data_IF_142483647281
#
_entry.id   IF_142483647281
#
_cell.length_a   1.000
_cell.length_b   1.000
_cell.length_c   1.000
_cell.angle_alpha   90.00
_cell.angle_beta   90.00
_cell.angle_gamma   90.00
#
_symmetry.space_group_name_H-M   'P 1'
#
loop_
_entity.id
_entity.type
_entity.pdbx_description
1 polymer ?
#
# COMPACT_ATOMS: atom_id res chain seq x y z
N UNK A 1 23.03 11.43 -3.43
CA UNK A 1 23.62 9.79 -3.23
C UNK A 1 24.59 9.67 -3.09
N UNK A 2 25.70 9.52 -1.91
CA UNK A 2 26.77 9.49 -1.97
C UNK A 2 27.47 7.63 -1.59
N UNK A 3 26.35 6.77 -1.60
CA UNK A 3 26.70 5.70 -1.44
C UNK A 3 25.80 4.99 -3.34
N UNK A 4 26.54 3.88 -3.52
CA UNK A 4 25.85 2.79 -4.36
C UNK A 4 24.64 2.28 -3.65
N UNK A 5 24.61 2.21 -2.31
CA UNK A 5 23.71 1.28 -1.74
C UNK A 5 22.34 1.89 -1.85
N UNK A 6 21.61 0.46 -2.46
CA UNK A 6 19.84 0.79 -2.26
C UNK A 6 19.31 0.05 -1.00
N UNK A 7 18.72 0.71 -0.05
CA UNK A 7 17.49 0.04 1.02
C UNK A 7 16.15 0.06 1.16
N UNK A 8 15.21 -0.72 1.36
CA UNK A 8 14.27 -1.59 1.24
C UNK A 8 13.82 -1.20 2.70
N UNK A 9 12.48 -0.53 2.80
CA UNK A 9 11.76 -0.51 4.14
C UNK A 9 10.54 -1.26 3.73
N UNK A 10 10.02 -2.20 4.78
CA UNK A 10 8.93 -2.50 4.55
C UNK A 10 7.94 -1.88 5.54
N UNK A 11 6.84 -0.62 4.86
CA UNK A 11 5.86 -0.57 6.23
C UNK A 11 4.45 -0.76 5.91
N UNK A 12 4.50 -1.94 5.40
CA UNK A 12 3.18 -2.34 5.20
C UNK A 12 2.21 -2.87 5.96
N UNK A 13 2.62 -2.75 7.07
CA UNK A 13 1.56 -3.44 8.35
C UNK A 13 0.91 -4.92 7.69
N UNK A 14 0.31 -5.21 9.05
CA UNK A 14 -0.17 -6.76 9.20
C UNK A 14 -1.35 -6.59 9.52
N UNK A 15 -2.22 -7.89 9.65
CA UNK A 15 -3.42 -8.02 9.72
C UNK A 15 -3.29 -8.23 11.67
N UNK A 16 -4.63 -7.69 12.22
CA UNK A 16 -4.73 -7.56 13.58
C UNK A 16 -4.46 -8.93 14.03
N UNK A 17 -3.78 -9.50 15.13
CA UNK A 17 -3.48 -10.37 16.21
C UNK A 17 -4.41 -11.29 16.42
N UNK A 18 -5.28 -11.11 16.74
CA UNK A 18 -6.72 -12.63 16.31
C UNK A 18 -7.34 -12.00 15.21
N UNK A 19 -7.11 -11.37 14.31
CA UNK A 19 -7.93 -12.37 13.09
C UNK A 19 -7.25 -13.49 13.32
N UNK A 20 -9.18 -13.91 12.55
CA UNK A 20 -9.48 -15.79 11.89
C UNK A 20 -9.66 -16.15 10.82
N UNK A 21 -8.83 -16.29 9.88
CA UNK A 21 -9.16 -16.51 8.55
C UNK A 21 -10.28 -17.82 8.36
N UNK A 22 -10.06 -18.92 9.70
CA UNK A 22 -11.03 -20.03 9.84
C UNK A 22 -12.66 -19.73 9.74
N UNK A 23 -12.22 -18.44 11.42
CA UNK A 23 -13.95 -18.29 11.47
C UNK A 23 -14.57 -17.49 10.70
N UNK A 24 -13.97 -16.28 10.21
CA UNK A 24 -14.38 -16.09 8.31
C UNK A 24 -14.87 -17.12 7.62
N UNK A 25 -14.19 -17.81 7.39
CA UNK A 25 -14.72 -19.05 6.42
C UNK A 25 -16.09 -20.11 7.08
N UNK A 26 -15.53 -20.03 8.01
CA UNK A 26 -17.28 -20.88 9.06
C UNK A 26 -18.35 -19.99 8.96
N UNK A 27 -18.48 -18.73 9.03
CA UNK A 27 -18.80 -17.57 8.81
C UNK A 27 -19.52 -17.49 7.30
N UNK A 28 -19.29 -18.28 6.03
CA UNK A 28 -19.57 -18.53 5.07
C UNK A 28 -18.70 -17.32 3.75
N UNK A 29 -17.66 -17.21 4.47
CA UNK A 29 -16.99 -15.81 3.37
C UNK A 29 -15.99 -16.39 2.57
N UNK A 30 -15.67 -16.35 1.66
CA UNK A 30 -14.98 -16.81 0.30
C UNK A 30 -14.29 -15.82 0.14
N UNK A 31 -14.01 -14.66 0.45
CA UNK A 31 -13.39 -13.40 0.33
C UNK A 31 -13.71 -12.73 0.92
N UNK A 32 -12.57 -11.57 1.72
CA UNK A 32 -12.74 -10.80 2.48
C UNK A 32 -13.24 -9.09 1.60
N UNK A 33 -14.55 -9.05 2.06
CA UNK A 33 -15.29 -7.84 0.82
C UNK A 33 -14.41 -6.76 1.53
N UNK A 34 -13.77 -5.82 0.65
CA UNK A 34 -13.41 -4.34 0.14
C UNK A 34 -13.56 -3.57 1.30
N UNK A 35 -15.05 -3.42 1.72
CA UNK A 35 -15.57 -2.47 2.83
C UNK A 35 -15.79 -2.85 4.09
N UNK A 36 -15.13 -4.18 4.29
CA UNK A 36 -15.21 -5.15 5.76
C UNK A 36 -13.66 -4.42 6.38
N UNK A 37 -14.26 -4.02 7.53
CA UNK A 37 -12.90 -3.82 8.54
C UNK A 37 -11.77 -4.90 8.97
N UNK A 38 -12.41 -6.05 8.60
CA UNK A 38 -11.69 -7.42 7.73
C UNK A 38 -10.47 -6.80 6.95
N UNK A 39 -10.36 -5.93 5.95
CA UNK A 39 -9.80 -6.07 5.08
C UNK A 39 -8.93 -4.69 5.40
N UNK A 40 -8.77 -4.68 6.47
CA UNK A 40 -7.99 -3.32 7.17
C UNK A 40 -6.82 -3.61 7.71
N UNK A 41 -5.66 -3.25 7.52
CA UNK A 41 -4.47 -4.10 8.03
C UNK A 41 -3.82 -2.86 9.62
N UNK A 42 -3.35 -3.42 10.60
CA UNK A 42 -2.52 -2.11 11.15
C UNK A 42 -1.48 -1.15 10.01
N UNK A 43 -2.14 0.20 10.14
CA UNK A 43 -1.20 1.12 9.48
C UNK A 43 0.33 1.39 9.68
N UNK A 44 1.07 0.70 9.25
CA UNK A 44 2.47 0.71 9.11
C UNK A 44 2.97 2.12 8.20
N UNK A 45 2.50 2.58 7.68
CA UNK A 45 3.54 3.54 6.95
C UNK A 45 4.02 4.98 7.92
N UNK A 46 3.46 5.27 8.82
CA UNK A 46 4.02 6.59 9.82
C UNK A 46 5.03 5.94 10.44
N UNK A 47 5.14 4.58 10.73
CA UNK A 47 6.36 4.23 11.86
C UNK A 47 7.40 4.45 10.71
N UNK A 48 7.28 3.49 9.17
CA UNK A 48 8.22 3.92 8.35
C UNK A 48 8.34 4.78 8.05
N UNK A 49 8.19 6.27 7.77
CA UNK A 49 8.25 7.54 7.98
C UNK A 49 8.77 8.08 8.80
N UNK A 50 8.45 8.01 9.97
CA UNK A 50 9.68 8.37 11.45
C UNK A 50 10.80 6.98 11.13
N UNK A 51 10.87 6.46 10.64
CA UNK A 51 11.96 5.48 11.19
C UNK A 51 13.09 6.13 9.94
N UNK A 52 12.19 6.30 8.82
CA UNK A 52 13.68 7.12 7.34
C UNK A 52 13.61 8.75 7.70
N UNK A 53 12.54 9.39 8.51
CA UNK A 53 13.17 10.41 8.83
C UNK A 53 14.23 10.50 9.47
N UNK A 54 14.44 9.81 11.03
CA UNK A 54 15.40 9.21 11.99
C UNK A 54 16.57 9.26 11.14
N UNK A 55 16.60 8.15 10.39
CA UNK A 55 17.68 7.49 9.72
C UNK A 55 18.70 8.50 8.88
N UNK A 56 17.74 8.98 8.25
CA UNK A 56 18.34 9.78 7.19
C UNK A 56 18.09 11.00 6.34
N UNK A 57 16.87 11.55 7.23
CA UNK A 57 16.34 13.14 7.13
C UNK A 57 17.38 14.12 7.93
N UNK A 58 17.39 15.46 7.50
CA UNK A 58 17.80 16.49 8.16
C UNK A 58 17.07 17.10 8.66
N UNK A 59 15.48 16.91 8.58
CA UNK A 59 14.73 18.01 9.54
C UNK A 59 13.86 17.21 10.22
N UNK A 60 13.31 17.70 11.61
CA UNK A 60 12.40 17.05 11.97
C UNK A 60 10.98 16.88 11.56
N UNK A 61 10.06 15.94 12.19
CA UNK A 61 8.67 15.50 11.34
C UNK A 61 8.10 16.95 11.60
N UNK A 62 8.21 18.04 12.80
CA UNK A 62 7.65 18.71 13.30
C UNK A 62 7.88 20.33 11.46
N UNK A 63 9.20 20.24 10.99
CA UNK A 63 9.31 20.80 10.11
C UNK A 63 8.60 20.22 8.56
N UNK A 64 9.08 18.87 8.48
CA UNK A 64 8.67 18.26 7.13
C UNK A 64 6.85 17.93 7.00
N UNK A 65 6.24 17.91 8.31
CA UNK A 65 4.57 18.01 8.12
C UNK A 65 4.07 19.49 7.99
N UNK A 66 4.77 20.02 8.26
CA UNK A 66 4.45 22.08 8.14
C UNK A 66 3.64 22.08 6.53
N UNK A 67 3.89 21.96 5.45
CA UNK A 67 2.89 21.76 4.09
C UNK A 67 1.76 21.20 4.23
N UNK A 68 1.78 19.59 4.71
CA UNK A 68 0.68 19.05 4.97
C UNK A 68 -0.19 19.36 6.11
N UNK A 69 0.16 19.74 6.87
CA UNK A 69 -0.76 20.46 8.03
C UNK A 69 -1.50 21.41 7.57
N UNK A 70 -0.74 22.24 6.94
CA UNK A 70 -1.52 23.77 5.87
C UNK A 70 -2.00 23.32 4.91
N UNK A 71 -2.05 22.16 4.09
CA UNK A 71 -3.22 21.95 3.13
C UNK A 71 -4.13 21.32 4.07
N UNK A 72 -3.87 20.42 4.99
CA UNK A 72 -5.15 19.97 5.25
C UNK A 72 -6.13 20.74 6.31
N UNK A 73 -5.39 21.79 6.83
CA UNK A 73 -6.36 23.26 7.61
C UNK A 73 -6.81 24.19 6.93
N UNK A 74 -6.13 24.55 5.85
CA UNK A 74 -6.46 25.71 4.72
C UNK A 74 -7.43 25.08 3.39
N UNK A 75 -7.76 23.90 3.52
CA UNK A 75 -7.85 22.84 2.41
C UNK A 75 -7.25 23.14 0.91
N UNK A 76 -7.15 22.14 0.11
CA UNK A 76 -6.54 22.17 -1.13
C UNK A 76 -7.79 21.83 -2.05
N UNK A 77 -7.60 22.66 -3.49
CA UNK A 77 -8.28 22.61 -4.91
C UNK A 77 -8.51 21.37 -5.01
N UNK A 78 -9.68 20.61 -5.39
CA UNK A 78 -10.29 19.38 -5.70
C UNK A 78 -9.46 19.41 -7.23
N UNK A 79 -8.96 18.45 -7.56
CA UNK A 79 -8.42 17.80 -8.92
C UNK A 79 -9.55 17.52 -9.89
N UNK A 80 -9.79 17.58 -11.16
CA UNK A 80 -10.16 16.70 -11.74
C UNK A 80 -10.31 15.62 -11.91
N UNK A 81 -9.59 14.93 -11.48
CA UNK A 81 -9.55 13.13 -11.70
C UNK A 81 -9.95 12.75 -10.09
N UNK A 82 -9.64 14.09 -8.59
CA UNK A 82 -10.68 13.51 -7.63
C UNK A 82 -11.99 13.78 -7.67
N UNK A 83 -12.27 15.25 -8.20
CA UNK A 83 -13.76 15.22 -8.10
C UNK A 83 -14.55 13.90 -8.92
N UNK A 84 -13.97 13.32 -10.12
CA UNK A 84 -14.75 12.23 -10.68
C UNK A 84 -14.58 11.13 -10.11
N UNK A 85 -13.66 10.44 -9.15
CA UNK A 85 -13.36 9.28 -8.21
C UNK A 85 -14.22 9.38 -6.95
N UNK A 86 -13.81 10.81 -6.68
CA UNK A 86 -15.09 10.95 -5.19
C UNK A 86 -16.82 10.78 -5.60
N UNK A 87 -16.83 10.76 -6.76
CA UNK A 87 -18.01 11.23 -7.13
C UNK A 87 -18.89 9.78 -7.59
N UNK A 88 -17.94 8.71 -7.98
CA UNK A 88 -18.00 7.17 -8.55
C UNK A 88 -18.49 6.55 -7.26
N UNK A 89 -17.52 6.95 -6.01
CA UNK A 89 -17.38 6.06 -4.45
C UNK A 89 -18.18 6.52 -3.36
N UNK A 90 -19.38 7.42 -4.36
CA UNK A 90 -20.42 8.55 -3.39
C UNK A 90 -21.33 7.12 -2.46
N UNK A 91 -21.86 6.36 -3.85
CA UNK A 91 -22.73 5.25 -2.98
C UNK A 91 -22.10 4.25 -2.03
N UNK A 92 -20.62 3.80 -2.45
CA UNK A 92 -19.72 2.74 -1.19
C UNK A 92 -19.71 3.03 -0.26
N UNK A 93 -19.49 4.50 -0.36
CA UNK A 93 -18.83 5.08 1.76
C UNK A 93 -20.12 4.52 2.80
N UNK A 94 -19.63 4.18 3.71
CA UNK A 94 -20.50 4.42 4.84
C UNK A 94 -21.01 5.78 5.33
N UNK A 95 -21.82 5.81 6.41
CA UNK A 95 -22.32 7.14 7.10
C UNK A 95 -21.02 7.84 7.52
N UNK A 96 -19.70 7.10 8.08
CA UNK A 96 -18.93 8.31 8.83
C UNK A 96 -18.08 8.56 7.31
N UNK A 97 -17.89 7.84 6.16
CA UNK A 97 -17.34 7.80 5.28
C UNK A 97 -18.00 9.53 4.40
N UNK A 98 -19.33 9.29 4.52
CA UNK A 98 -20.41 10.45 4.05
C UNK A 98 -20.27 11.25 4.50
N UNK A 99 -20.63 12.12 6.01
CA UNK A 99 -19.55 12.47 6.26
C UNK A 99 -18.59 13.42 6.42
N UNK A 100 -17.36 12.67 6.26
CA UNK A 100 -16.19 13.27 6.22
C UNK A 100 -15.90 13.42 4.34
N UNK A 101 -16.19 12.62 3.69
CA UNK A 101 -15.42 13.23 2.19
C UNK A 101 -17.01 13.75 1.66
N UNK A 102 -18.04 13.80 1.79
CA UNK A 102 -18.94 14.51 1.67
C UNK A 102 -19.72 15.67 2.20
N UNK A 103 -19.06 16.89 2.35
CA UNK A 103 -18.61 17.76 3.42
C UNK A 103 -20.13 18.78 2.94
N UNK A 104 -20.59 18.51 2.06
CA UNK A 104 -21.43 19.29 1.25
C UNK A 104 -23.08 18.33 0.77
N UNK A 105 -22.82 17.13 0.97
CA UNK A 105 -24.02 16.43 1.11
C UNK A 105 -23.70 15.79 -0.50
N UNK A 106 -22.76 15.88 -0.97
CA UNK A 106 -22.46 15.57 -2.48
C UNK A 106 -21.31 15.05 -2.27
N UNK A 107 -20.60 14.79 -3.49
CA UNK A 107 -18.87 14.88 -3.88
C UNK A 107 -18.37 16.58 -4.19
N UNK A 108 -17.41 16.83 -4.06
CA UNK A 108 -17.01 18.15 -4.36
C UNK A 108 -16.70 18.28 -5.34
N UNK A 109 -16.72 19.52 -6.17
CA UNK A 109 -16.33 19.62 -7.35
C UNK A 109 -14.80 19.87 -7.94
N UNK A 110 -14.45 20.32 -8.85
CA UNK A 110 -13.09 20.75 -9.37
C UNK A 110 -12.79 22.20 -8.98
N UNK A 111 -12.04 22.83 -8.24
CA UNK A 111 -11.78 23.73 -7.65
C UNK A 111 -12.05 23.76 -6.53
N UNK A 112 -13.00 22.77 -5.54
CA UNK A 112 -13.71 23.66 -4.47
C UNK A 112 -12.46 22.92 -3.52
N UNK A 113 -12.60 24.29 -2.54
CA UNK A 113 -11.42 23.77 -1.26
C UNK A 113 -11.93 22.88 -0.06
N UNK A 114 -11.25 22.14 -0.29
CA UNK A 114 -11.06 20.57 0.59
C UNK A 114 -10.70 20.50 1.93
N UNK A 115 -10.85 21.11 3.19
CA UNK A 115 -10.23 20.73 4.08
C UNK A 115 -10.55 19.74 5.15
N UNK A 116 -9.28 18.59 5.66
CA UNK A 116 -9.83 17.61 6.51
C UNK A 116 -8.73 18.19 7.99
N UNK A 117 -9.76 18.52 8.92
CA UNK A 117 -9.64 18.75 10.58
C UNK A 117 -9.35 18.14 10.76
N UNK A 118 -9.73 16.69 10.78
CA UNK A 118 -9.42 15.88 11.62
C UNK A 118 -7.62 15.59 11.05
N UNK A 119 -7.41 15.47 10.21
CA UNK A 119 -6.38 14.57 9.24
C UNK A 119 -5.37 15.95 10.02
N UNK A 120 -5.71 17.29 9.97
CA UNK A 120 -4.67 18.14 11.01
C UNK A 120 -4.52 17.97 12.31
N UNK A 121 -5.04 17.52 12.92
CA UNK A 121 -5.36 16.82 14.42
C UNK A 121 -3.95 15.95 14.44
N UNK A 122 -4.27 14.75 13.69
CA UNK A 122 -3.23 13.62 13.77
C UNK A 122 -2.00 13.92 13.16
N UNK A 123 -1.70 14.54 12.04
CA UNK A 123 -0.83 15.36 11.94
C UNK A 123 0.11 16.42 13.19
N UNK A 124 -0.61 16.78 13.10
CA UNK A 124 0.06 17.83 14.37
C UNK A 124 0.23 16.97 15.86
N UNK A 125 0.20 16.21 16.02
CA UNK A 125 0.31 14.74 16.88
C UNK A 125 1.50 14.51 15.95
N UNK A 126 1.67 13.39 15.25
CA UNK A 126 2.57 12.64 14.42
C UNK A 126 4.22 14.40 14.58
N UNK A 127 3.89 15.48 14.16
CA UNK A 127 4.76 16.40 14.34
C UNK A 127 5.44 16.59 15.67
N UNK A 128 4.38 16.67 16.73
CA UNK A 128 5.08 16.46 18.13
C UNK A 128 5.42 15.14 18.57
N UNK A 129 4.71 14.24 18.54
CA UNK A 129 5.65 12.85 19.22
C UNK A 129 5.90 11.87 18.55
N UNK A 130 5.93 12.31 16.84
CA UNK A 130 6.47 11.31 16.44
C UNK A 130 5.54 10.38 16.51
N UNK A 131 6.11 9.04 16.47
CA UNK A 131 5.49 8.00 15.75
C UNK A 131 4.47 7.46 17.46
N UNK A 132 4.76 7.53 18.19
CA UNK A 132 3.61 7.40 19.88
C UNK A 132 2.44 8.68 19.52
N UNK A 133 2.93 9.98 18.56
CA UNK A 133 1.56 10.63 18.35
C UNK A 133 0.33 9.86 17.59
N UNK A 134 1.01 8.70 17.08
CA UNK A 134 -0.13 8.09 16.19
C UNK A 134 -0.35 6.59 16.51
N UNK A 135 0.66 5.98 16.90
CA UNK A 135 0.44 4.21 17.57
C UNK A 135 -0.17 4.51 19.19
N UNK A 136 -0.70 5.57 19.77
CA UNK A 136 -0.85 5.45 21.42
C UNK A 136 -1.61 6.60 21.10
N UNK A 137 -2.38 6.29 22.48
CA UNK A 137 -3.42 7.44 22.95
C UNK A 137 -4.03 7.83 22.01
N UNK A 138 -4.86 9.03 21.84
CA UNK A 138 -5.90 9.03 21.20
C UNK A 138 -6.44 8.49 19.70
N UNK A 139 -5.54 9.38 19.20
CA UNK A 139 -5.36 8.96 17.49
C UNK A 139 -5.38 7.06 17.31
N UNK A 140 -4.86 5.98 18.16
CA UNK A 140 -4.97 4.85 18.25
C UNK A 140 -6.04 4.29 18.40
N UNK A 141 -6.50 4.87 19.83
CA UNK A 141 -7.89 4.69 20.70
C UNK A 141 -9.20 4.83 19.79
N UNK A 142 -8.90 6.32 18.95
CA UNK A 142 -10.03 6.78 17.63
C UNK A 142 -9.94 5.53 17.02
N UNK A 143 -8.70 5.27 15.89
CA UNK A 143 -9.20 4.05 15.02
C UNK A 143 -9.47 2.75 15.38
N UNK A 144 -8.78 2.12 16.75
CA UNK A 144 -9.24 0.77 17.14
C UNK A 144 -10.79 0.56 17.53
N UNK A 145 -11.37 1.73 18.14
CA UNK A 145 -13.07 1.60 18.26
C UNK A 145 -13.69 2.35 17.19
N UNK A 146 -13.30 2.86 16.46
CA UNK A 146 -13.99 2.95 15.50
C UNK A 146 -14.27 1.72 14.30
N UNK A 147 -13.05 0.70 14.43
CA UNK A 147 -12.48 -0.29 13.75
C UNK A 147 -13.24 -1.30 14.10
N UNK A 148 -13.22 -1.65 15.57
CA UNK A 148 -14.15 -2.77 16.51
C UNK A 148 -15.59 -2.20 16.52
N UNK A 149 -16.24 -1.27 16.67
CA UNK A 149 -17.66 -0.84 16.42
C UNK A 149 -18.15 -1.50 14.83
N UNK A 150 -17.46 -1.81 13.79
CA UNK A 150 -17.64 -2.24 12.40
C UNK A 150 -17.65 -3.92 13.01
N UNK A 151 -17.16 -4.16 13.92
CA UNK A 151 -16.56 -5.79 13.56
C UNK A 151 -15.00 -5.67 13.59
N UNK A 152 -14.41 -5.22 13.38
CA UNK A 152 -13.01 -5.60 13.24
C UNK A 152 -12.26 -6.03 14.48
N UNK A 153 -11.41 -7.06 14.55
CA UNK A 153 -10.48 -7.24 15.77
C UNK A 153 -9.15 -6.71 16.00
N UNK A 154 -8.97 -5.23 15.76
CA UNK A 154 -7.89 -4.20 15.30
C UNK A 154 -7.91 -4.59 17.13
N UNK A 155 -6.41 -4.17 17.85
CA UNK A 155 -6.41 -3.68 19.60
C UNK A 155 -5.48 -2.66 19.32
N UNK A 156 -5.09 -2.09 21.04
CA UNK A 156 -4.49 -1.01 21.19
C UNK A 156 -3.26 -1.73 20.98
N UNK A 157 -2.65 -2.65 21.49
CA UNK A 157 -1.47 -3.76 21.47
C UNK A 157 -0.86 -3.80 20.12
N UNK A 158 -1.94 -4.49 19.47
CA UNK A 158 -1.92 -4.11 17.71
C UNK A 158 -0.59 -3.18 17.12
N UNK A 159 -1.71 -1.86 17.23
CA UNK A 159 -0.91 -0.46 17.13
C UNK A 159 -0.08 -0.12 17.76
N UNK A 160 0.24 -0.63 19.38
CA UNK A 160 1.68 -0.18 20.03
C UNK A 160 3.10 -0.98 19.42
N UNK A 161 2.53 -1.91 19.16
CA UNK A 161 3.65 -3.32 18.56
C UNK A 161 4.26 -3.00 17.15
N UNK A 162 3.55 -1.95 16.46
CA UNK A 162 3.33 -2.34 14.99
C UNK A 162 4.44 -1.55 14.49
N UNK A 163 5.78 -2.01 13.60
CA UNK A 163 6.68 -1.43 13.47
C UNK A 163 7.18 -1.76 11.96
N UNK A 164 7.90 -0.82 11.25
CA UNK A 164 8.71 -1.17 9.83
C UNK A 164 9.87 -1.62 10.31
N UNK A 165 10.25 -2.40 8.90
CA UNK A 165 11.43 -3.34 8.89
C UNK A 165 12.28 -3.06 7.85
N UNK A 166 14.04 -2.53 7.80
CA UNK A 166 14.55 -2.63 6.80
C UNK A 166 14.78 -4.31 6.14
N UNK A 167 14.28 -4.29 4.86
CA UNK A 167 14.80 -5.42 4.35
C UNK A 167 15.94 -5.33 3.18
N UNK A 168 17.06 -6.60 2.67
CA UNK A 168 17.16 -6.27 1.22
C UNK A 168 15.91 -6.04 0.16
N UNK A 169 16.77 -5.58 -0.62
CA UNK A 169 15.86 -5.22 -1.93
C UNK A 169 16.14 -6.43 -2.79
N UNK A 170 15.21 -6.98 -3.87
CA UNK A 170 15.50 -8.36 -4.79
C UNK A 170 15.62 -7.85 -5.88
N UNK A 171 16.31 -8.14 -6.74
CA UNK A 171 17.02 -7.66 -8.33
C UNK A 171 16.47 -8.86 -9.49
N UNK A 172 16.44 -8.37 -10.45
CA UNK A 172 16.15 -8.39 -11.91
C UNK A 172 17.21 -8.16 -12.73
N UNK A 173 17.98 -9.10 -13.31
CA UNK A 173 19.18 -8.32 -14.04
C UNK A 173 18.37 -8.21 -15.43
N UNK A 174 18.41 -7.58 -16.45
CA UNK A 174 18.00 -7.30 -17.87
C UNK A 174 19.88 -6.74 -18.79
N UNK A 175 19.22 -7.27 -19.91
CA UNK A 175 20.47 -6.54 -20.47
C UNK A 175 21.22 -5.00 -20.84
N UNK A 176 20.44 -4.12 -20.63
CA UNK A 176 20.72 -2.73 -20.32
C UNK A 176 20.22 -2.27 -18.60
N UNK A 177 19.63 -2.90 -17.97
CA UNK A 177 19.24 -2.34 -16.15
C UNK A 177 19.04 -3.74 -15.44
N UNK A 178 19.53 -3.17 -14.08
CA UNK A 178 18.89 -4.11 -13.09
C UNK A 178 17.88 -3.61 -12.48
N UNK A 179 17.21 -4.21 -12.31
CA UNK A 179 15.83 -3.85 -11.63
C UNK A 179 15.73 -4.49 -10.00
N UNK A 180 15.90 -3.04 -9.10
CA UNK A 180 15.64 -3.58 -7.90
C UNK A 180 13.79 -3.26 -7.37
N UNK A 181 13.19 -4.17 -6.33
CA UNK A 181 12.24 -4.05 -6.07
C UNK A 181 12.04 -4.39 -4.91
N UNK A 182 11.37 -4.11 -3.96
CA UNK A 182 11.04 -4.33 -2.47
C UNK A 182 10.46 -6.13 -2.59
N UNK A 183 11.22 -6.87 -1.81
CA UNK A 183 10.87 -8.23 -1.63
C UNK A 183 8.93 -8.37 -1.04
N UNK A 184 8.49 -9.53 -1.21
CA UNK A 184 7.25 -9.63 -0.80
C UNK A 184 7.25 -9.44 0.51
N UNK A 185 6.27 -8.71 1.05
CA UNK A 185 4.38 -9.35 0.76
C UNK A 185 3.90 -7.91 -0.24
N UNK A 186 4.98 -7.10 -1.09
CA UNK A 186 4.89 -6.04 -1.74
C UNK A 186 4.66 -6.56 -3.61
N UNK A 187 4.57 -6.05 -4.36
CA UNK A 187 4.72 -6.59 -6.11
C UNK A 187 6.11 -6.66 -7.02
N UNK A 188 6.68 -6.14 -6.30
CA UNK A 188 8.33 -6.37 -6.82
C UNK A 188 8.38 -7.62 -7.47
N UNK A 189 8.16 -8.85 -6.71
CA UNK A 189 8.74 -9.82 -7.31
C UNK A 189 7.70 -10.46 -8.34
N UNK A 190 6.23 -9.71 -8.58
CA UNK A 190 5.46 -9.87 -9.61
C UNK A 190 6.16 -8.79 -10.87
N UNK A 191 6.46 -7.96 -10.41
CA UNK A 191 7.47 -7.20 -11.94
C UNK A 191 8.51 -7.42 -12.33
N UNK A 192 9.62 -8.64 -11.60
CA UNK A 192 11.05 -9.18 -11.89
C UNK A 192 10.43 -10.17 -12.80
N UNK A 193 9.02 -10.89 -12.39
CA UNK A 193 9.07 -12.64 -13.07
C UNK A 193 8.22 -12.25 -14.10
N UNK A 194 7.16 -10.90 -14.31
CA UNK A 194 6.73 -10.28 -15.71
C UNK A 194 8.34 -10.47 -16.36
N UNK A 195 8.93 -9.52 -16.33
CA UNK A 195 9.76 -8.92 -17.11
C UNK A 195 11.03 -10.01 -17.31
N UNK A 196 10.91 -10.90 -16.72
CA UNK A 196 11.51 -12.35 -17.11
C UNK A 196 10.73 -13.48 -17.94
N UNK A 197 9.22 -13.30 -17.81
CA UNK A 197 8.67 -13.80 -18.90
C UNK A 197 9.29 -13.09 -20.33
N UNK A 198 8.80 -12.28 -20.12
CA UNK A 198 8.94 -11.05 -21.60
C UNK A 198 10.34 -11.00 -21.86
N UNK A 199 11.44 -11.70 -21.37
CA UNK A 199 12.75 -11.63 -22.14
C UNK A 199 12.75 -13.05 -22.75
N UNK A 200 11.64 -13.96 -22.88
CA UNK A 200 11.91 -15.26 -23.50
C UNK A 200 11.31 -15.09 -25.01
N UNK A 201 10.79 -14.05 -25.10
CA UNK A 201 10.23 -13.27 -26.40
C UNK A 201 11.26 -12.31 -27.21
N UNK A 202 11.25 -12.31 -28.57
CA UNK A 202 11.76 -11.00 -29.24
C UNK A 202 11.76 -9.91 -29.34
N UNK A 203 11.13 -9.35 -28.00
CA UNK A 203 10.03 -8.43 -27.46
C UNK A 203 10.76 -6.87 -28.01
N UNK A 204 12.31 -6.81 -28.02
CA UNK A 204 12.72 -5.26 -28.70
C UNK A 204 12.75 -5.55 -29.87
N UNK A 205 12.63 -6.67 -30.54
CA UNK A 205 12.38 -6.22 -32.13
C UNK A 205 11.22 -6.02 -33.08
N UNK A 206 10.17 -6.26 -31.69
CA UNK A 206 8.67 -5.91 -31.90
C UNK A 206 8.14 -4.60 -32.55
N UNK A 207 7.09 -4.74 -33.44
CA UNK A 207 6.68 -2.73 -33.27
C UNK A 207 6.03 -2.71 -31.80
N UNK A 208 6.22 -1.62 -30.89
CA UNK A 208 6.29 -1.56 -29.59
C UNK A 208 4.17 -1.20 -29.85
N UNK A 209 3.81 -0.65 -31.12
CA UNK A 209 2.29 -0.57 -31.12
C UNK A 209 1.92 -1.65 -32.28
N UNK A 210 2.28 -2.90 -31.75
CA UNK A 210 2.16 -4.28 -33.25
C UNK A 210 0.97 -5.18 -32.30
N UNK A 211 -0.39 -6.18 -32.76
CA UNK A 211 -0.38 -6.64 -32.31
C UNK A 211 -0.40 -8.10 -31.43
N UNK A 212 1.12 -8.60 -32.25
CA UNK A 212 2.06 -9.52 -31.91
C UNK A 212 2.53 -9.21 -30.08
N UNK A 213 2.95 -7.79 -29.95
CA UNK A 213 3.78 -7.37 -28.97
C UNK A 213 3.19 -6.87 -28.00
N UNK A 214 1.67 -6.50 -28.13
CA UNK A 214 0.28 -6.31 -27.46
C UNK A 214 -0.07 -7.67 -26.55
N UNK A 215 -0.46 -8.78 -27.47
CA UNK A 215 -0.53 -10.14 -26.83
C UNK A 215 0.12 -10.74 -26.14
N UNK A 216 1.50 -10.63 -26.67
CA UNK A 216 2.74 -11.43 -25.39
C UNK A 216 2.53 -10.51 -24.09
N UNK A 217 2.66 -9.18 -24.28
CA UNK A 217 3.05 -8.45 -23.07
C UNK A 217 1.46 -8.69 -22.28
N UNK A 218 0.22 -8.67 -22.74
CA UNK A 218 -0.86 -8.75 -21.70
C UNK A 218 -0.88 -10.35 -21.53
N UNK A 219 -0.72 -11.24 -22.47
CA UNK A 219 -0.76 -12.68 -21.57
C UNK A 219 0.41 -12.75 -20.75
N UNK A 220 1.95 -12.42 -20.86
CA UNK A 220 2.50 -12.65 -19.46
C UNK A 220 2.63 -11.85 -18.14
N UNK A 221 1.37 -10.75 -18.27
CA UNK A 221 1.01 -10.08 -17.27
C UNK A 221 0.03 -10.79 -16.73
N UNK A 222 -0.94 -11.24 -17.61
CA UNK A 222 -1.74 -12.71 -16.70
C UNK A 222 -1.05 -13.28 -15.79
N UNK A 223 -0.12 -14.16 -16.78
CA UNK A 223 0.85 -15.32 -16.05
C UNK A 223 1.44 -14.80 -14.44
N UNK A 224 2.10 -13.64 -14.71
CA UNK A 224 2.56 -13.21 -13.48
C UNK A 224 1.71 -12.44 -12.44
N UNK A 225 0.63 -12.27 -12.73
CA UNK A 225 -0.54 -11.85 -11.78
C UNK A 225 -1.22 -13.13 -11.14
N UNK A 226 -1.18 -14.46 -11.73
CA UNK A 226 -1.50 -15.34 -10.93
C UNK A 226 -0.92 -16.05 -10.37
N UNK A 227 0.39 -16.05 -10.91
CA UNK A 227 1.77 -16.78 -9.87
C UNK A 227 1.45 -15.85 -8.51
N UNK A 228 1.42 -14.09 -8.99
CA UNK A 228 0.97 -13.70 -7.55
C UNK A 228 0.30 -14.12 -7.20
N UNK A 229 -1.11 -14.18 -7.42
CA UNK A 229 -2.40 -14.53 -6.52
C UNK A 229 -2.20 -15.67 -5.71
N UNK A 230 -1.40 -16.71 -6.41
CA UNK A 230 -1.29 -18.11 -5.78
C UNK A 230 0.23 -17.85 -4.88
N UNK A 231 1.08 -16.83 -4.80
CA UNK A 231 2.61 -17.41 -4.06
C UNK A 231 2.24 -16.22 -3.21
N UNK A 232 2.38 -14.90 -3.69
CA UNK A 232 2.94 -13.73 -2.88
C UNK A 232 1.99 -13.86 -1.94
N UNK A 233 2.11 -13.56 0.00
CA UNK A 233 2.00 -13.67 0.79
C UNK A 233 2.47 -12.56 1.96
N UNK A 234 2.36 -12.87 2.89
CA UNK A 234 2.97 -12.49 4.59
C UNK A 234 4.49 -13.19 4.13
N UNK A 235 5.71 -12.84 3.93
CA UNK A 235 6.79 -13.48 4.11
C UNK A 235 7.55 -14.43 5.19
N UNK A 236 6.79 -14.35 6.64
CA UNK A 236 6.80 -14.88 7.83
C UNK A 236 6.28 -16.09 7.69
N UNK A 237 5.10 -16.19 6.70
CA UNK A 237 4.39 -17.24 6.65
C UNK A 237 4.81 -18.01 5.42
N UNK A 238 4.81 -17.61 4.50
CA UNK A 238 5.90 -18.15 3.52
C UNK A 238 6.49 -16.98 2.38
N UNK A 239 7.71 -17.40 2.44
CA UNK A 239 8.32 -16.37 1.25
C UNK A 239 8.62 -17.04 -0.20
N UNK A 240 7.98 -16.73 -1.02
CA UNK A 240 8.14 -17.02 -1.79
C UNK A 240 9.00 -16.45 -3.09
N UNK A 241 9.75 -15.33 -2.33
CA UNK A 241 10.64 -14.57 -3.04
C UNK A 241 12.17 -15.30 -4.26
N UNK A 242 12.52 -16.41 -4.17
CA UNK A 242 13.38 -16.95 -4.25
C UNK A 242 12.28 -17.80 -5.69
N UNK A 243 11.43 -18.35 -5.77
CA UNK A 243 10.55 -18.86 -6.54
C UNK A 243 10.15 -18.23 -7.66
N UNK A 244 9.37 -16.66 -7.41
CA UNK A 244 8.47 -15.93 -7.98
C UNK A 244 9.78 -15.06 -8.85
N UNK A 245 11.55 -14.75 -8.40
CA UNK A 245 12.27 -13.92 -9.30
C UNK A 245 13.22 -15.53 -9.97
N UNK A 246 12.65 -16.49 -9.69
CA UNK A 246 13.61 -17.75 -10.12
C UNK A 246 13.30 -17.49 -12.42
N UNK A 247 14.36 -18.17 -12.88
CA UNK A 247 14.66 -18.12 -14.69
C UNK A 247 13.67 -18.98 -14.73
N UNK A 248 13.68 -20.56 -13.72
CA UNK A 248 13.47 -21.66 -14.31
C UNK A 248 11.10 -20.99 -14.20
N UNK A 249 10.95 -20.79 -13.13
CA UNK A 249 9.55 -20.24 -13.24
C UNK A 249 9.04 -19.25 -14.48
N UNK A 250 9.86 -18.46 -14.91
CA UNK A 250 9.57 -17.46 -16.37
C UNK A 250 9.87 -18.74 -17.11
N UNK A 251 10.45 -20.00 -17.37
CA UNK A 251 10.23 -20.22 -18.43
C UNK A 251 9.52 -21.19 -18.39
N UNK A 252 8.50 -21.71 -17.61
CA UNK A 252 7.76 -22.94 -17.24
C UNK A 252 6.43 -22.15 -17.80
N UNK A 253 6.07 -20.72 -17.38
CA UNK A 253 4.75 -19.56 -17.90
C UNK A 253 5.02 -19.60 -19.10
N UNK A 254 6.40 -19.08 -20.03
CA UNK A 254 6.36 -18.91 -21.12
C UNK A 254 6.11 -19.78 -22.39
N UNK A 255 6.21 -21.10 -21.88
CA UNK A 255 5.99 -22.63 -22.67
C UNK A 255 4.35 -22.32 -22.92
#
# INVERSE_FOLDING_TARGET
ASSNEIKSLNGSGTAPSLADAKNLRDKGLKSIPLNSPHAVTIPCAIDAFCKLSNDWGKLGLDRILQPAIHYAEHGVPIAERVAYDLAELTETLNPSGREFYLPWGRAPKVGELFAHHGQVKVLKKIAKHGRDGFYKGEVAEDMVSSLQKLGGQHSMNDFSEMEAFYTDPISGNFPEFELFEHPPNGQGATAILLANILQKFPIASMNPFGFERTHIETEATKLAYDARNRLVSDPRVYDATLKMTSDQLAVELAA
#
